data_IF_322111290014
#
_entry.id   IF_322111290014
#
_cell.length_a   1.000
_cell.length_b   1.000
_cell.length_c   1.000
_cell.angle_alpha   90.00
_cell.angle_beta   90.00
_cell.angle_gamma   90.00
#
_symmetry.space_group_name_H-M   'P 1'
#
loop_
_entity.id
_entity.type
_entity.pdbx_description
1 polymer ?
#
# COMPACT_ATOMS: atom_id res chain seq x y z
N UNK A 1 9.11 -21.30 12.14
CA UNK A 1 8.56 -20.79 13.33
C UNK A 1 7.13 -21.08 13.87
N UNK A 2 7.05 -21.71 14.73
CA UNK A 2 5.49 -22.07 15.35
C UNK A 2 5.33 -20.50 16.06
N UNK A 3 3.72 -20.78 15.77
CA UNK A 3 2.79 -19.87 16.39
C UNK A 3 2.46 -20.32 17.61
N UNK A 4 1.99 -19.88 18.58
CA UNK A 4 2.29 -20.24 20.18
C UNK A 4 0.45 -20.85 19.58
N UNK A 5 0.32 -21.78 20.63
CA UNK A 5 -1.37 -22.11 20.88
C UNK A 5 -2.44 -20.75 21.26
N UNK A 6 -3.59 -20.64 20.86
CA UNK A 6 -4.10 -19.57 21.69
C UNK A 6 -4.36 -20.18 22.54
N UNK A 7 -4.28 -18.74 23.54
CA UNK A 7 -4.74 -19.35 25.28
C UNK A 7 -5.73 -18.24 25.20
N UNK A 8 -6.79 -18.37 26.59
CA UNK A 8 -7.77 -17.69 26.08
C UNK A 8 -8.10 -16.62 26.26
N UNK A 9 -6.56 -15.80 26.57
CA UNK A 9 -7.07 -14.08 26.98
C UNK A 9 -6.87 -13.31 25.82
N UNK A 10 -6.56 -13.95 24.33
CA UNK A 10 -6.78 -12.68 23.43
C UNK A 10 -7.30 -12.81 22.16
N UNK A 11 -8.71 -12.49 21.92
CA UNK A 11 -9.66 -12.44 20.58
C UNK A 11 -8.37 -11.92 19.74
N UNK A 12 -7.17 -11.02 19.84
CA UNK A 12 -6.39 -10.03 19.35
C UNK A 12 -5.60 -11.04 18.60
N UNK A 13 -5.11 -12.00 19.75
CA UNK A 13 -3.46 -13.24 19.20
C UNK A 13 -4.48 -13.89 18.29
N UNK A 14 -5.71 -14.72 19.23
CA UNK A 14 -6.00 -15.70 17.96
C UNK A 14 -6.52 -14.98 16.52
N UNK A 15 -6.57 -13.78 16.50
CA UNK A 15 -7.32 -13.08 14.71
C UNK A 15 -5.37 -13.00 13.94
N UNK A 16 -4.64 -12.51 14.78
CA UNK A 16 -3.58 -12.69 13.93
C UNK A 16 -2.78 -13.93 13.91
N UNK A 17 -2.76 -14.69 14.83
CA UNK A 17 -3.11 -16.24 14.70
C UNK A 17 -3.25 -17.14 13.34
N UNK A 18 -4.59 -16.43 13.58
CA UNK A 18 -5.57 -16.94 12.12
C UNK A 18 -4.87 -16.59 11.00
N UNK A 19 -4.86 -15.70 11.14
CA UNK A 19 -4.62 -14.31 9.95
C UNK A 19 -3.47 -14.81 8.81
N UNK A 20 -1.90 -15.21 9.89
CA UNK A 20 -0.87 -15.43 9.76
C UNK A 20 -0.86 -17.30 9.27
N UNK A 21 -1.80 -17.81 9.87
CA UNK A 21 -2.13 -18.99 9.15
C UNK A 21 -2.81 -18.99 7.66
N UNK A 22 -4.05 -18.24 7.74
CA UNK A 22 -4.45 -18.58 6.16
C UNK A 22 -3.26 -17.73 5.16
N UNK A 23 -2.28 -16.70 5.68
CA UNK A 23 -1.54 -16.19 4.60
C UNK A 23 -0.20 -16.99 4.26
N UNK A 24 0.08 -17.82 5.12
CA UNK A 24 0.97 -19.13 4.65
C UNK A 24 0.64 -20.38 3.83
N UNK A 25 -1.06 -20.50 4.59
CA UNK A 25 -1.64 -21.22 3.30
C UNK A 25 -1.62 -20.81 1.68
N UNK A 26 -1.64 -19.73 1.63
CA UNK A 26 -1.11 -19.27 -0.17
C UNK A 26 -0.29 -19.71 -0.90
N UNK A 27 -0.30 -19.95 -1.64
CA UNK A 27 0.46 -20.38 -2.79
C UNK A 27 1.54 -19.48 -2.93
N UNK A 28 2.57 -20.04 -2.83
CA UNK A 28 4.06 -19.64 -2.81
C UNK A 28 3.87 -18.42 -4.02
N UNK A 29 3.08 -17.24 -4.22
CA UNK A 29 3.13 -16.60 -5.23
C UNK A 29 4.33 -15.24 -5.27
N UNK A 30 5.41 -15.93 -6.30
CA UNK A 30 5.73 -14.65 -7.20
C UNK A 30 4.97 -13.96 -7.70
N UNK A 31 4.03 -14.05 -7.38
CA UNK A 31 3.24 -12.93 -8.27
C UNK A 31 3.33 -11.67 -7.43
N UNK A 32 3.31 -10.54 -8.78
CA UNK A 32 3.22 -9.21 -8.50
C UNK A 32 2.07 -8.83 -7.86
N UNK A 33 2.22 -8.57 -6.75
CA UNK A 33 0.97 -7.33 -6.01
C UNK A 33 0.54 -6.09 -7.16
N UNK A 34 -0.94 -6.51 -7.75
CA UNK A 34 -1.48 -5.23 -8.30
C UNK A 34 -1.88 -4.46 -7.78
N UNK A 35 -1.45 -3.07 -8.26
CA UNK A 35 -1.94 -1.78 -7.98
C UNK A 35 -2.38 -0.88 -8.89
N UNK A 36 -3.42 -0.51 -8.15
CA UNK A 36 -3.95 0.81 -9.07
C UNK A 36 -4.10 2.10 -9.09
N UNK A 37 -3.31 3.13 -9.91
CA UNK A 37 -3.58 4.20 -9.47
C UNK A 37 -3.88 4.97 -10.57
N UNK A 38 -4.79 6.05 -10.21
CA UNK A 38 -5.27 7.07 -11.39
C UNK A 38 -5.04 8.16 -11.15
N UNK A 39 -4.94 9.12 -12.18
CA UNK A 39 -4.45 10.09 -12.50
C UNK A 39 -5.49 11.58 -13.04
N UNK A 40 -5.99 12.42 -12.15
CA UNK A 40 -6.64 12.87 -13.54
C UNK A 40 -6.21 14.30 -13.17
N UNK A 41 -6.26 14.87 -14.30
CA UNK A 41 -5.90 17.09 -14.31
C UNK A 41 -7.21 17.44 -14.77
N UNK A 42 -7.20 18.22 -13.66
CA UNK A 42 -9.00 19.40 -14.03
C UNK A 42 -8.08 20.65 -14.54
N UNK A 43 -8.38 20.90 -15.66
CA UNK A 43 -7.63 22.29 -16.35
C UNK A 43 -6.37 22.17 -16.06
N UNK A 44 -5.76 23.30 -16.08
CA UNK A 44 -4.02 23.45 -15.83
C UNK A 44 -3.96 23.79 -14.49
N UNK A 45 -4.77 23.43 -13.50
CA UNK A 45 -4.45 23.94 -12.12
C UNK A 45 -4.48 23.20 -10.94
N UNK A 46 -5.57 21.66 -11.35
CA UNK A 46 -5.81 20.63 -10.19
C UNK A 46 -5.18 19.14 -10.39
N UNK A 47 -4.13 18.50 -10.40
CA UNK A 47 -4.12 16.95 -10.20
C UNK A 47 -4.85 16.11 -8.75
N UNK A 48 -5.59 14.89 -9.33
CA UNK A 48 -5.82 14.56 -8.06
C UNK A 48 -5.03 13.22 -8.35
N UNK A 49 -4.55 12.49 -7.39
CA UNK A 49 -4.56 11.37 -7.74
C UNK A 49 -5.12 10.15 -6.42
N UNK A 50 -5.70 9.20 -7.07
CA UNK A 50 -6.27 8.64 -6.61
C UNK A 50 -5.66 6.59 -6.21
N UNK A 51 -5.43 6.99 -5.28
CA UNK A 51 -4.40 5.43 -4.51
C UNK A 51 -5.30 4.25 -4.17
N UNK A 52 -4.79 3.02 -4.71
CA UNK A 52 -5.58 1.76 -3.75
C UNK A 52 -4.90 1.67 -2.11
N UNK A 53 -5.81 1.14 -1.48
CA UNK A 53 -5.41 0.94 -0.51
C UNK A 53 -5.12 1.85 0.38
N UNK A 54 -4.57 1.97 1.89
CA UNK A 54 -4.24 2.29 3.31
C UNK A 54 -2.98 3.50 2.90
N UNK A 55 -3.29 4.40 2.03
CA UNK A 55 -1.20 4.33 2.06
C UNK A 55 -1.16 5.47 3.12
N UNK A 56 -0.20 5.62 3.30
CA UNK A 56 0.99 5.74 4.60
C UNK A 56 1.02 7.38 4.33
N UNK A 57 1.46 8.01 5.35
CA UNK A 57 1.27 9.56 5.35
C UNK A 57 2.08 10.06 4.38
N UNK A 58 3.60 9.64 3.86
CA UNK A 58 4.40 9.91 3.51
C UNK A 58 3.67 10.59 2.19
N UNK A 59 3.16 9.81 1.63
CA UNK A 59 2.43 9.41 0.24
C UNK A 59 2.24 11.07 -0.37
N UNK A 60 1.07 11.67 0.94
CA UNK A 60 1.07 12.88 0.55
C UNK A 60 1.81 13.62 0.05
N UNK A 61 2.82 13.72 0.80
CA UNK A 61 3.90 15.23 0.49
C UNK A 61 4.96 14.75 -0.91
N UNK A 62 4.79 13.71 -0.86
CA UNK A 62 5.83 13.14 -2.26
C UNK A 62 4.70 12.91 -3.57
N UNK A 63 3.66 12.62 -3.35
CA UNK A 63 2.67 12.93 -4.67
C UNK A 63 2.32 13.78 -4.79
N UNK A 64 2.57 15.29 -4.01
CA UNK A 64 2.14 16.83 -4.12
C UNK A 64 3.25 17.35 -5.18
N UNK A 65 4.79 16.81 -4.59
CA UNK A 65 5.41 17.05 -5.36
C UNK A 65 6.19 16.19 -6.60
N UNK A 66 5.20 15.59 -6.95
CA UNK A 66 5.08 14.98 -8.49
C UNK A 66 4.38 15.60 -8.98
N UNK A 67 3.66 16.39 -8.41
CA UNK A 67 2.28 17.18 -9.35
C UNK A 67 2.90 18.20 -10.19
N UNK A 68 2.50 18.79 -11.57
CA UNK A 68 2.94 19.59 -12.25
C UNK A 68 2.52 20.54 -12.17
N UNK A 69 0.98 20.85 -11.35
CA UNK A 69 0.11 21.55 -11.39
C UNK A 69 0.40 22.87 -9.49
N UNK A 70 -0.17 23.69 -9.47
CA UNK A 70 -0.39 24.72 -8.43
C UNK A 70 -1.11 23.77 -7.05
N UNK A 71 -1.71 22.95 -7.68
CA UNK A 71 -2.63 22.38 -6.62
C UNK A 71 -2.56 20.60 -6.75
N UNK A 72 -2.42 19.78 -5.79
CA UNK A 72 -2.59 18.58 -5.91
C UNK A 72 -3.39 17.87 -4.63
N UNK A 73 -4.35 16.91 -5.11
CA UNK A 73 -5.27 16.30 -3.90
C UNK A 73 -5.09 14.95 -3.90
N UNK A 74 -4.81 14.32 -2.93
CA UNK A 74 -4.06 13.02 -2.84
C UNK A 74 -5.30 12.10 -2.32
N UNK A 75 -5.65 11.14 -2.54
CA UNK A 75 -7.39 10.13 -2.46
C UNK A 75 -6.55 8.69 -1.93
N UNK A 76 -6.49 8.28 -0.61
CA UNK A 76 -6.04 6.65 -0.45
C UNK A 76 -7.42 6.07 -0.47
N UNK A 77 -7.82 4.82 -0.55
CA UNK A 77 -8.90 4.22 -0.57
C UNK A 77 -9.79 3.93 -1.88
N UNK A 78 -8.76 4.65 -3.24
CA UNK A 78 -9.36 4.48 -4.63
C UNK A 78 -9.68 3.17 -4.75
N UNK A 79 -10.68 2.41 -5.68
CA UNK A 79 -11.27 1.53 -5.89
C UNK A 79 -11.28 0.40 -5.05
N UNK A 80 -9.94 0.67 -4.14
CA UNK A 80 -9.93 -0.79 -3.26
C UNK A 80 -9.10 -0.79 -2.37
N UNK A 81 -9.73 -1.26 -1.14
CA UNK A 81 -8.48 -1.47 0.10
C UNK A 81 -7.79 -2.75 0.26
N UNK A 82 -6.89 -2.83 -0.84
CA UNK A 82 -6.37 -4.42 -0.93
C UNK A 82 -5.04 -4.29 0.47
N UNK A 83 -4.56 -3.21 0.88
CA UNK A 83 -3.28 -3.50 2.09
C UNK A 83 -3.08 -1.71 2.12
N UNK A 84 -2.37 -1.87 3.74
CA UNK A 84 -1.60 -0.69 3.94
C UNK A 84 -0.56 -0.50 2.91
N UNK A 85 -0.46 0.50 2.30
CA UNK A 85 0.31 1.37 1.12
C UNK A 85 1.76 1.71 2.41
N UNK A 86 2.62 1.12 2.56
CA UNK A 86 3.57 1.80 3.32
C UNK A 86 4.66 2.64 2.35
N UNK A 87 5.81 3.71 2.54
CA UNK A 87 7.09 3.94 1.94
C UNK A 87 8.24 3.05 2.18
N UNK A 88 8.98 3.08 1.59
CA UNK A 88 10.64 2.76 2.68
C UNK A 88 10.84 2.75 3.55
N UNK A 89 10.75 4.11 3.95
CA UNK A 89 10.91 4.09 5.80
C UNK A 89 10.06 3.39 6.34
N UNK A 90 8.82 3.18 6.35
CA UNK A 90 8.02 2.50 7.06
C UNK A 90 8.30 0.98 7.07
N UNK A 91 8.73 0.17 5.76
CA UNK A 91 9.09 -0.80 5.81
C UNK A 91 9.95 -1.01 6.41
N UNK A 92 11.36 -0.27 6.33
CA UNK A 92 12.50 -0.57 7.17
C UNK A 92 12.27 -0.40 8.17
N UNK A 93 11.53 0.65 9.06
CA UNK A 93 11.34 0.84 10.59
C UNK A 93 10.27 -0.53 10.98
N UNK A 94 9.98 -1.04 10.18
CA UNK A 94 8.83 -2.20 10.07
C UNK A 94 7.16 -1.81 11.08
N UNK A 95 7.01 -2.47 12.27
CA UNK A 95 5.54 -2.26 13.06
C UNK A 95 4.53 -2.64 12.25
N UNK A 96 3.64 -2.16 12.67
CA UNK A 96 2.06 -2.31 12.02
C UNK A 96 1.93 -2.14 10.59
N UNK A 97 1.86 -1.04 9.86
CA UNK A 97 1.66 -0.19 8.39
C UNK A 97 2.96 -1.02 7.62
N UNK A 98 4.13 -1.26 8.20
CA UNK A 98 4.82 -1.91 7.38
C UNK A 98 5.76 -3.15 7.61
N UNK A 99 5.00 -3.65 8.07
CA UNK A 99 5.14 -5.16 8.52
C UNK A 99 3.76 -6.21 8.83
N UNK A 100 2.86 -6.02 9.83
CA UNK A 100 2.28 -6.73 10.39
C UNK A 100 0.80 -6.93 9.95
N UNK A 101 0.54 -5.38 9.20
CA UNK A 101 -1.30 -4.86 8.38
C UNK A 101 -1.32 -6.10 7.37
N UNK A 102 -0.11 -6.49 7.03
CA UNK A 102 -0.45 -7.08 5.86
C UNK A 102 -1.04 -8.60 6.05
N UNK A 103 -0.94 -9.57 7.37
CA UNK A 103 -1.54 -10.41 7.58
C UNK A 103 -3.14 -10.25 7.74
N UNK A 104 -3.34 -9.03 7.93
CA UNK A 104 -5.18 -8.55 7.86
C UNK A 104 -5.56 -8.75 6.60
N UNK A 105 -5.15 -8.49 5.79
CA UNK A 105 -4.97 -8.50 3.85
C UNK A 105 -5.10 -10.10 3.46
N UNK A 106 -4.81 -10.60 4.14
CA UNK A 106 -4.19 -12.36 3.33
C UNK A 106 -3.16 -11.59 2.89
N UNK A 107 -1.93 -11.09 2.75
CA UNK A 107 -0.83 -11.10 1.67
C UNK A 107 0.04 -12.18 2.35
N UNK A 108 0.97 -12.94 1.14
CA UNK A 108 1.39 -13.59 1.26
C UNK A 108 3.06 -13.00 2.19
N UNK A 109 3.17 -11.98 1.95
CA UNK A 109 4.38 -11.67 2.56
C UNK A 109 4.71 -9.86 2.67
N UNK A 110 5.53 -9.84 3.38
CA UNK A 110 5.59 -7.96 3.93
C UNK A 110 5.83 -7.20 2.48
N UNK A 111 5.96 -6.03 2.40
CA UNK A 111 6.06 -5.35 0.87
C UNK A 111 7.60 -5.58 1.34
N UNK A 112 8.62 -5.18 0.05
CA UNK A 112 10.44 -4.90 0.58
C UNK A 112 9.82 -3.23 0.11
N UNK A 113 11.10 -2.43 0.33
CA UNK A 113 11.43 -1.54 0.11
C UNK A 113 11.40 -0.41 -1.24
N UNK A 114 11.15 -1.56 -2.06
CA UNK A 114 10.98 -1.15 -3.40
C UNK A 114 9.38 -1.09 -3.97
N UNK A 115 8.41 -1.28 -2.95
CA UNK A 115 7.43 -0.57 -3.29
C UNK A 115 6.96 0.57 -3.31
N UNK A 116 8.33 1.76 -2.83
CA UNK A 116 8.02 3.06 -2.94
C UNK A 116 8.68 3.47 -4.17
N UNK A 117 9.80 2.92 -5.30
CA UNK A 117 10.04 3.49 -6.34
C UNK A 117 9.39 3.05 -7.29
N UNK A 118 8.57 1.52 -7.04
CA UNK A 118 7.69 1.36 -8.25
C UNK A 118 6.58 1.85 -8.38
N UNK A 119 5.53 2.19 -6.83
CA UNK A 119 4.89 3.32 -6.97
C UNK A 119 4.89 4.54 -7.49
N UNK A 120 6.61 5.24 -7.72
CA UNK A 120 6.66 5.93 -8.14
C UNK A 120 6.64 6.21 -9.99
N UNK A 121 6.92 5.01 -10.21
CA UNK A 121 7.63 4.65 -11.55
C UNK A 121 6.18 4.77 -12.04
N UNK A 122 5.41 4.07 -11.27
CA UNK A 122 3.37 3.82 -12.01
C UNK A 122 2.69 5.19 -12.10
N UNK A 123 3.12 6.03 -11.26
CA UNK A 123 2.35 6.94 -10.78
C UNK A 123 3.01 8.32 -12.21
N UNK A 124 4.12 7.94 -12.29
CA UNK A 124 4.71 8.73 -13.25
C UNK A 124 4.39 8.85 -14.96
N UNK A 125 4.20 7.11 -14.88
CA UNK A 125 3.95 7.22 -16.62
C UNK A 125 2.52 7.36 -16.43
N UNK A 126 1.41 7.02 -15.40
CA UNK A 126 0.12 7.36 -15.80
C UNK A 126 0.11 9.14 -15.76
N UNK A 127 1.08 10.41 -15.65
CA UNK A 127 1.15 11.50 -15.02
C UNK A 127 1.37 12.03 -16.94
N UNK A 128 2.18 11.07 -17.57
CA UNK A 128 2.87 11.35 -18.78
C UNK A 128 1.48 11.08 -19.90
N UNK A 129 1.00 9.96 -19.59
CA UNK A 129 -0.23 9.55 -20.37
C UNK A 129 -0.98 10.72 -20.48
N UNK A 130 -1.70 11.48 -19.36
CA UNK A 130 -2.68 12.57 -19.14
C UNK A 130 -1.67 14.12 -19.83
N UNK A 131 -0.47 13.82 -20.23
CA UNK A 131 0.16 15.42 -20.68
C UNK A 131 0.12 15.31 -22.40
N UNK A 132 -0.44 14.18 -22.91
CA UNK A 132 -0.61 14.51 -24.43
C UNK A 132 -1.90 14.53 -24.60
#
# INVERSE_FOLDING_TARGET
MAYPEPTESGLRRNWQTWAARQSLALPDSSESFRYDVQVWKLGGQLTIFGMEGEICSPWGPMLRAMASTEQAMVIGYANSTSSYIPDSQIVREGGYEGLTSQHAYFLPAPFTEAIEPEIKQIVTKAMDTIRQ
#
